data_IF_698768422210
#
_entry.id   IF_698768422210
#
_cell.length_a   1.000
_cell.length_b   1.000
_cell.length_c   1.000
_cell.angle_alpha   90.00
_cell.angle_beta   90.00
_cell.angle_gamma   90.00
#
_symmetry.space_group_name_H-M   'P 1'
#
loop_
_entity.id
_entity.type
_entity.pdbx_description
1 polymer ?
#
# COMPACT_ATOMS: atom_id res chain seq x y z
N UNK A 1 10.81 38.32 -17.55
CA UNK A 1 11.38 37.42 -17.55
C UNK A 1 11.94 36.80 -16.44
N UNK A 2 11.58 36.48 -15.22
CA UNK A 2 12.28 36.82 -13.79
C UNK A 2 13.24 35.43 -14.05
N UNK A 3 14.34 35.27 -14.09
CA UNK A 3 15.72 34.31 -14.46
C UNK A 3 15.63 34.01 -12.61
N UNK A 4 15.74 32.58 -12.60
CA UNK A 4 15.26 32.42 -11.06
C UNK A 4 17.07 31.41 -10.76
N UNK A 5 17.41 32.24 -9.97
CA UNK A 5 19.15 31.46 -10.35
C UNK A 5 18.97 30.25 -9.69
N UNK A 6 19.52 29.29 -10.37
CA UNK A 6 19.52 27.82 -10.84
C UNK A 6 20.08 27.47 -8.96
N UNK A 7 21.28 28.02 -8.37
CA UNK A 7 21.84 27.58 -7.66
C UNK A 7 21.00 27.60 -6.31
N UNK A 8 19.82 27.74 -6.24
CA UNK A 8 19.11 27.77 -5.16
C UNK A 8 18.26 27.03 -4.50
N UNK A 9 18.33 25.69 -5.80
CA UNK A 9 17.28 24.39 -6.03
C UNK A 9 17.76 24.05 -4.77
N UNK A 10 16.55 23.60 -3.49
CA UNK A 10 16.53 23.12 -2.37
C UNK A 10 17.33 21.76 -3.16
N UNK A 11 18.45 21.32 -2.86
CA UNK A 11 18.89 19.68 -3.10
C UNK A 11 18.75 19.06 -1.83
N UNK A 12 17.26 18.02 -2.02
CA UNK A 12 17.56 16.63 -0.84
C UNK A 12 18.33 16.02 -1.54
N UNK A 13 19.43 15.70 -0.10
CA UNK A 13 20.57 14.95 -0.64
C UNK A 13 20.47 13.20 -0.49
N UNK A 14 18.50 12.70 0.35
CA UNK A 14 18.48 11.87 0.42
C UNK A 14 17.16 11.62 -0.63
N UNK A 15 16.86 12.67 -1.59
CA UNK A 15 16.04 12.07 -2.92
C UNK A 15 16.43 11.17 -3.63
N UNK A 16 17.79 10.86 -4.07
CA UNK A 16 18.64 10.12 -5.13
C UNK A 16 18.51 9.06 -3.97
N UNK A 17 18.54 8.68 -2.82
CA UNK A 17 18.98 7.55 -2.12
C UNK A 17 17.99 6.64 -1.81
N UNK A 18 16.50 7.47 -2.21
CA UNK A 18 15.05 6.84 -1.97
C UNK A 18 15.33 6.20 -3.48
N UNK A 19 15.68 6.24 -4.74
CA UNK A 19 15.12 6.16 -5.69
C UNK A 19 16.48 5.21 -6.51
N UNK A 20 17.50 4.61 -5.40
CA UNK A 20 18.24 3.95 -5.73
C UNK A 20 18.27 2.44 -5.52
N UNK A 21 17.05 1.62 -5.57
CA UNK A 21 17.19 -0.06 -5.95
C UNK A 21 16.54 0.11 -6.98
N UNK A 22 17.13 -1.24 -7.85
CA UNK A 22 16.49 -1.33 -9.01
C UNK A 22 15.66 -2.08 -9.04
N UNK A 23 14.74 -2.14 -10.45
CA UNK A 23 13.32 -3.02 -10.60
C UNK A 23 12.34 -3.26 -9.49
N UNK A 24 11.17 -1.96 -9.95
CA UNK A 24 10.24 -2.36 -10.10
C UNK A 24 8.94 -2.77 -9.00
N UNK A 25 9.74 -2.25 -7.75
CA UNK A 25 8.82 -2.91 -6.23
C UNK A 25 8.84 -1.77 -5.74
N UNK A 26 7.77 -0.97 -5.56
CA UNK A 26 7.43 0.37 -4.30
C UNK A 26 8.43 0.70 -3.56
N UNK A 27 8.76 1.39 -3.05
CA UNK A 27 9.84 1.99 -2.38
C UNK A 27 9.06 1.72 -0.98
N UNK A 28 8.50 2.13 -1.00
CA UNK A 28 7.04 2.27 0.41
C UNK A 28 6.76 1.24 1.05
N UNK A 29 7.09 1.22 2.34
CA UNK A 29 6.47 0.10 3.57
C UNK A 29 4.92 -0.17 2.87
N UNK A 30 4.57 -1.34 3.05
CA UNK A 30 3.10 -1.45 2.78
C UNK A 30 2.42 -2.03 4.37
N UNK A 31 1.99 -1.36 4.87
CA UNK A 31 1.12 -1.63 6.45
C UNK A 31 -0.30 -2.45 6.28
N UNK A 32 -0.20 -3.66 6.79
CA UNK A 32 -1.74 -5.02 6.63
C UNK A 32 -2.10 -4.81 8.00
N UNK A 33 -2.95 -3.70 8.40
CA UNK A 33 -3.59 -3.57 9.55
C UNK A 33 -4.92 -4.41 10.05
N UNK A 34 -5.34 -4.87 10.75
CA UNK A 34 -6.25 -5.05 11.73
C UNK A 34 -7.19 -4.08 12.17
N UNK A 35 -8.80 -4.18 11.65
CA UNK A 35 -9.68 -3.78 12.83
C UNK A 35 -10.73 -4.26 13.34
N UNK A 36 -11.32 -4.00 14.46
CA UNK A 36 -12.82 -4.75 14.71
C UNK A 36 -13.72 -4.08 14.24
N UNK A 37 -14.89 -4.26 13.26
CA UNK A 37 -16.06 -3.71 12.62
C UNK A 37 -17.15 -3.87 14.08
N UNK A 38 -17.45 -4.76 14.46
CA UNK A 38 -18.87 -5.45 14.87
C UNK A 38 -18.29 -6.50 15.65
N UNK A 39 -18.39 -6.79 16.91
CA UNK A 39 -18.43 -8.37 17.62
C UNK A 39 -17.29 -8.68 17.04
N UNK A 40 -17.50 -9.77 16.78
CA UNK A 40 -16.62 -10.76 16.01
C UNK A 40 -15.95 -10.31 14.15
N UNK A 41 -16.57 -9.21 13.71
CA UNK A 41 -16.37 -9.06 12.24
C UNK A 41 -15.68 -8.10 12.98
N UNK A 42 -14.17 -8.41 11.65
CA UNK A 42 -13.18 -7.61 11.45
C UNK A 42 -13.25 -7.01 10.18
N UNK A 43 -12.19 -6.52 9.65
CA UNK A 43 -11.78 -5.42 8.72
C UNK A 43 -10.40 -5.54 8.38
N UNK A 44 -9.85 -5.74 7.33
CA UNK A 44 -8.30 -5.61 7.19
C UNK A 44 -8.32 -4.18 6.23
N UNK A 45 -7.19 -3.41 6.53
CA UNK A 45 -6.57 -2.47 5.61
C UNK A 45 -5.16 -2.64 5.09
N UNK A 46 -5.53 -2.35 4.08
CA UNK A 46 -3.60 -2.13 3.41
C UNK A 46 -3.65 -0.66 3.11
N UNK A 47 -2.33 -0.26 3.71
CA UNK A 47 -2.30 1.08 3.43
C UNK A 47 -0.56 1.12 2.67
N UNK A 48 -0.14 2.19 2.01
CA UNK A 48 1.32 2.15 1.11
C UNK A 48 1.41 1.68 -0.18
N UNK A 49 0.20 1.38 -0.78
CA UNK A 49 0.37 0.84 -2.10
C UNK A 49 0.44 2.03 -2.86
N UNK A 50 1.59 1.79 -3.60
CA UNK A 50 1.70 3.35 -4.60
C UNK A 50 0.08 3.29 -6.01
N UNK A 51 0.79 4.66 -6.32
CA UNK A 51 -0.84 5.27 -6.84
C UNK A 51 -0.33 4.51 -8.56
N UNK A 52 0.60 4.36 -9.02
CA UNK A 52 1.37 3.42 -9.96
C UNK A 52 0.12 1.99 -10.63
N UNK A 53 -0.13 1.63 -9.31
CA UNK A 53 -1.08 0.05 -9.42
C UNK A 53 -2.79 0.68 -9.24
N UNK A 54 -3.08 -0.11 -9.89
CA UNK A 54 -4.90 -0.65 -10.37
C UNK A 54 -5.15 -0.88 -8.76
N UNK A 55 -5.11 -0.57 -7.98
CA UNK A 55 -6.39 -0.54 -6.62
C UNK A 55 -7.20 -1.16 -6.69
N UNK A 56 -8.11 -0.98 -7.65
CA UNK A 56 -9.70 -1.56 -7.83
C UNK A 56 -9.31 -2.76 -8.92
N UNK A 57 -8.56 -3.04 -9.41
CA UNK A 57 -7.57 -4.37 -10.19
C UNK A 57 -7.52 -5.07 -8.81
N UNK A 58 -6.77 -4.63 -8.18
CA UNK A 58 -6.21 -5.25 -7.01
C UNK A 58 -7.17 -6.26 -6.33
N UNK A 59 -8.17 -5.25 -5.59
CA UNK A 59 -9.70 -5.77 -5.07
C UNK A 59 -10.56 -6.35 -5.55
N UNK A 60 -10.62 -6.38 -6.73
CA UNK A 60 -11.15 -7.31 -7.77
C UNK A 60 -10.84 -8.99 -7.82
N UNK A 61 -9.38 -8.69 -7.90
CA UNK A 61 -8.86 -10.16 -7.20
C UNK A 61 -8.34 -10.63 -6.29
N UNK A 62 -8.37 -10.17 -5.12
CA UNK A 62 -8.80 -10.59 -4.00
C UNK A 62 -10.36 -10.62 -3.53
N UNK A 63 -11.06 -10.05 -4.14
CA UNK A 63 -12.63 -10.56 -3.98
C UNK A 63 -12.81 -11.97 -4.73
N UNK A 64 -11.98 -12.29 -5.51
CA UNK A 64 -12.37 -13.81 -6.11
C UNK A 64 -11.21 -14.42 -5.41
N UNK A 65 -10.74 -14.59 -4.47
CA UNK A 65 -8.95 -15.53 -4.46
C UNK A 65 -9.87 -15.77 -2.69
N UNK A 66 -10.12 -14.86 -2.43
CA UNK A 66 -10.09 -14.93 -0.75
C UNK A 66 -11.86 -14.68 -0.05
N UNK A 67 -12.99 -15.32 -1.67
CA UNK A 67 -14.10 -15.19 -1.41
C UNK A 67 -14.79 -14.15 0.01
N UNK A 68 -13.99 -13.21 -0.18
CA UNK A 68 -14.40 -11.48 0.71
C UNK A 68 -14.89 -10.94 0.02
N UNK A 69 -16.13 -9.55 0.86
CA UNK A 69 -16.02 -8.18 0.05
C UNK A 69 -15.14 -7.28 0.70
N UNK A 70 -14.52 -6.31 -0.50
CA UNK A 70 -13.60 -5.01 -0.45
C UNK A 70 -13.93 -4.21 -0.93
N UNK A 71 -13.30 -2.99 -0.82
CA UNK A 71 -13.68 -1.86 -1.05
C UNK A 71 -12.13 -1.06 -1.51
N UNK A 72 -12.06 0.14 -2.15
CA UNK A 72 -11.42 1.17 -2.32
C UNK A 72 -11.61 2.42 -1.43
N UNK A 73 -10.92 2.93 -0.66
CA UNK A 73 -12.17 4.05 -0.29
C UNK A 73 -10.69 5.29 -0.03
N UNK A 74 -11.06 6.45 -0.07
CA UNK A 74 -10.42 7.64 0.03
C UNK A 74 -9.92 8.38 1.21
N UNK A 75 -9.52 8.73 1.87
CA UNK A 75 -9.72 8.96 3.01
C UNK A 75 -8.85 10.53 3.00
N UNK A 76 -9.21 11.46 3.80
CA UNK A 76 -8.84 13.34 3.61
C UNK A 76 -7.18 12.89 4.39
N UNK A 77 -6.92 12.19 5.45
CA UNK A 77 -5.96 11.95 5.91
C UNK A 77 -4.97 10.81 5.31
N UNK A 78 -5.45 10.07 4.98
CA UNK A 78 -4.32 8.66 4.04
C UNK A 78 -4.78 8.82 2.97
N UNK A 79 -3.49 8.19 1.94
CA UNK A 79 -4.01 8.39 0.36
C UNK A 79 -5.11 7.04 0.37
N UNK A 80 -5.22 6.95 -0.54
CA UNK A 80 -6.42 6.06 -1.15
C UNK A 80 -6.23 4.07 -0.21
N UNK A 81 -6.81 4.12 -0.04
CA UNK A 81 -6.41 2.89 1.07
C UNK A 81 -7.25 1.63 0.81
N UNK A 82 -6.89 0.24 0.65
CA UNK A 82 -7.60 -0.89 0.52
C UNK A 82 -8.27 -1.96 1.69
N UNK A 83 -9.48 -1.71 1.41
CA UNK A 83 -10.50 -2.34 2.52
C UNK A 83 -10.76 -3.70 2.74
N UNK A 84 -10.62 -4.60 3.00
CA UNK A 84 -11.14 -6.32 2.75
C UNK A 84 -11.93 -6.14 3.88
N UNK A 85 -13.27 -7.31 3.93
CA UNK A 85 -13.99 -7.80 5.14
C UNK A 85 -13.08 -8.94 5.80
N UNK A 86 -12.85 -8.89 7.28
CA UNK A 86 -12.70 -9.91 7.78
C UNK A 86 -11.19 -10.30 7.94
N UNK A 87 -10.55 -10.89 8.62
CA UNK A 87 -9.08 -11.17 8.94
C UNK A 87 -8.42 -11.99 7.81
N UNK A 88 -7.57 -10.95 6.95
CA UNK A 88 -6.80 -11.66 5.62
C UNK A 88 -5.74 -11.21 5.57
N UNK A 89 -4.79 -10.90 7.32
CA UNK A 89 -3.74 -10.51 6.89
C UNK A 89 -2.73 -11.63 6.17
N UNK A 90 -3.27 -12.86 6.41
CA UNK A 90 -1.72 -13.74 6.02
C UNK A 90 -2.40 -13.90 4.49
N UNK A 91 -3.55 -14.03 4.23
CA UNK A 91 -3.92 -14.29 2.64
C UNK A 91 -2.99 -12.52 1.75
N UNK A 92 -3.40 -11.65 2.13
CA UNK A 92 -2.64 -10.77 1.19
C UNK A 92 -1.36 -10.76 1.53
N UNK A 93 -0.65 -10.59 2.51
CA UNK A 93 0.76 -10.79 2.70
C UNK A 93 1.08 -12.09 1.68
N UNK A 94 0.48 -13.00 1.26
CA UNK A 94 1.26 -13.86 0.85
C UNK A 94 0.98 -13.77 -0.71
N UNK A 95 -0.37 -12.67 -1.71
CA UNK A 95 -0.92 -12.80 -2.33
C UNK A 95 0.07 -11.39 -3.66
N UNK A 96 0.48 -10.56 -2.23
CA UNK A 96 1.12 -9.23 -2.62
C UNK A 96 2.89 -9.73 -3.05
N UNK A 97 3.32 -10.72 -2.35
CA UNK A 97 4.38 -11.22 -2.58
C UNK A 97 4.63 -12.38 -3.75
N UNK A 98 3.38 -13.04 -4.30
CA UNK A 98 3.29 -13.99 -5.50
C UNK A 98 3.24 -13.01 -6.71
N UNK A 99 2.17 -12.34 -6.42
CA UNK A 99 2.30 -11.31 -7.62
C UNK A 99 3.60 -10.41 -7.74
N UNK A 100 4.27 -10.36 -7.03
CA UNK A 100 5.63 -9.33 -6.94
C UNK A 100 5.38 -7.91 -6.62
N UNK A 101 4.36 -7.61 -6.26
CA UNK A 101 4.11 -5.94 -5.87
C UNK A 101 4.85 -5.60 -4.57
N UNK A 102 5.07 -6.26 -3.58
CA UNK A 102 5.94 -6.41 -2.45
C UNK A 102 6.80 -7.36 -2.38
N UNK A 103 7.84 -6.95 -1.75
CA UNK A 103 9.14 -7.71 -0.86
C UNK A 103 8.36 -8.59 0.37
N UNK A 104 8.75 -9.51 0.62
CA UNK A 104 8.29 -9.73 2.23
C UNK A 104 8.53 -8.87 3.46
N UNK A 105 10.18 -8.23 2.96
CA UNK A 105 10.75 -7.47 3.81
C UNK A 105 10.00 -5.99 4.39
N UNK A 106 9.30 -5.54 2.87
CA UNK A 106 8.46 -4.38 3.14
C UNK A 106 6.99 -4.48 3.49
N UNK A 107 6.32 -5.39 3.96
CA UNK A 107 5.15 -5.74 4.75
C UNK A 107 5.14 -5.86 6.04
N UNK A 108 4.72 -4.71 6.70
CA UNK A 108 4.22 -4.90 8.18
C UNK A 108 3.00 -4.88 8.26
N UNK A 109 3.08 -6.05 8.83
CA UNK A 109 1.53 -6.58 9.48
C UNK A 109 1.75 -6.51 10.80
N UNK A 110 0.51 -5.43 11.45
CA UNK A 110 -0.11 -5.20 12.49
C UNK A 110 -1.35 -6.04 12.90
N UNK A 111 -1.60 -6.55 14.03
CA UNK A 111 -2.25 -7.39 14.40
C UNK A 111 -3.21 -6.49 15.48
N UNK A 112 -3.78 -7.07 16.65
CA UNK A 112 -4.61 -6.54 17.48
C UNK A 112 -3.85 -6.27 18.59
#
# INVERSE_FOLDING_TARGET
MSAGIQNLKTFDPFADAIRGDEQGVQDGLIHVRIQQRNGRKTLTTVQGISDDYDKKKIVRACKKEFACNGTVVELPEYVEVMQLQGDQRNNICQFLTRIGIAKPEQLKVHGF
#
